data_IF_494434107100
#
_entry.id   IF_494434107100
#
_cell.length_a   1.000
_cell.length_b   1.000
_cell.length_c   1.000
_cell.angle_alpha   90.00
_cell.angle_beta   90.00
_cell.angle_gamma   90.00
#
_symmetry.space_group_name_H-M   'P 1'
#
loop_
_entity.id
_entity.type
_entity.pdbx_description
1 polymer ?
#
# COMPACT_ATOMS: atom_id res chain seq x y z
N UNK A 1 -10.53 48.43 2.24
CA UNK A 1 -9.58 48.01 1.79
C UNK A 1 -8.96 47.30 1.03
N UNK A 2 -8.43 46.68 -0.66
CA UNK A 2 -7.78 46.43 -0.90
C UNK A 2 -6.18 45.47 -0.52
N UNK A 3 -7.02 44.04 -0.27
CA UNK A 3 -6.23 43.38 -0.07
C UNK A 3 -4.92 43.11 -1.19
N UNK A 4 -3.66 42.99 -1.29
CA UNK A 4 -2.91 42.71 -2.69
C UNK A 4 -2.91 42.08 -3.39
N UNK A 5 -3.60 41.21 -4.79
CA UNK A 5 -3.49 40.03 -5.17
C UNK A 5 -2.26 38.88 -4.94
N UNK A 6 -1.32 39.46 -4.94
CA UNK A 6 -0.42 39.19 -4.29
C UNK A 6 0.16 38.41 -3.32
N UNK A 7 -0.52 38.76 -2.06
CA UNK A 7 -0.65 38.29 -0.64
C UNK A 7 -2.09 37.35 -0.76
N UNK A 8 -2.84 37.09 -1.23
CA UNK A 8 -4.28 36.66 -1.27
C UNK A 8 -3.30 34.89 -1.78
N UNK A 9 -2.33 35.22 -3.21
CA UNK A 9 -2.03 34.39 -3.62
C UNK A 9 -0.58 33.48 -2.81
N UNK A 10 -0.11 34.03 -2.73
CA UNK A 10 0.67 33.58 -1.69
C UNK A 10 0.14 32.91 0.00
N UNK A 11 -0.49 33.14 0.66
CA UNK A 11 -1.91 32.85 1.37
C UNK A 11 -2.15 31.15 0.64
N UNK A 12 -2.86 31.74 0.05
CA UNK A 12 -3.48 29.76 -0.84
C UNK A 12 -2.16 29.00 -0.91
N UNK A 13 -1.24 29.29 -1.57
CA UNK A 13 -0.15 28.19 -1.81
C UNK A 13 0.53 27.56 -0.58
N UNK A 14 0.50 28.23 0.82
CA UNK A 14 1.02 27.40 1.83
C UNK A 14 -0.24 26.99 2.65
N UNK A 15 -1.37 27.75 3.01
CA UNK A 15 -2.83 27.57 3.38
C UNK A 15 -3.10 26.43 3.20
N UNK A 16 -3.38 26.03 1.98
CA UNK A 16 -3.73 24.48 0.52
C UNK A 16 -3.30 23.48 1.16
N UNK A 17 -1.93 23.42 1.06
CA UNK A 17 -1.18 22.25 1.34
C UNK A 17 -1.01 21.98 2.53
N UNK A 18 -1.27 22.77 3.46
CA UNK A 18 -1.19 22.47 5.40
C UNK A 18 -2.59 22.23 5.52
N UNK A 19 -3.53 22.78 4.90
CA UNK A 19 -5.27 22.55 5.38
C UNK A 19 -4.84 20.72 4.52
N UNK A 20 -4.31 20.61 3.45
CA UNK A 20 -4.20 19.13 2.85
C UNK A 20 -3.36 18.10 4.20
N UNK A 21 -2.35 18.57 4.23
CA UNK A 21 -2.35 17.71 5.33
C UNK A 21 -2.51 17.53 6.67
N UNK A 22 -3.44 18.73 7.39
CA UNK A 22 -3.67 18.37 8.23
C UNK A 22 -5.34 17.59 8.10
N UNK A 23 -6.04 17.62 7.15
CA UNK A 23 -7.28 17.14 6.40
C UNK A 23 -7.37 15.32 6.01
N UNK A 24 -6.10 15.41 5.22
CA UNK A 24 -6.18 14.38 4.48
C UNK A 24 -5.05 13.59 5.01
N UNK A 25 -5.09 12.26 5.29
CA UNK A 25 -4.53 11.90 6.33
C UNK A 25 -3.34 10.74 5.66
N UNK A 26 -3.46 9.91 4.83
CA UNK A 26 -2.87 9.72 3.77
C UNK A 26 -1.65 10.44 2.84
N UNK A 27 -1.79 11.80 3.04
CA UNK A 27 -0.89 12.44 2.76
C UNK A 27 0.26 12.67 3.68
N UNK A 28 0.05 12.48 4.67
CA UNK A 28 1.30 12.35 5.64
C UNK A 28 2.15 11.84 5.44
N UNK A 29 2.00 10.29 4.53
CA UNK A 29 3.16 9.55 3.86
C UNK A 29 4.26 10.43 3.21
N UNK A 30 4.07 11.30 2.51
CA UNK A 30 5.23 11.87 2.23
C UNK A 30 5.85 13.07 3.23
N UNK A 31 6.14 12.72 3.87
CA UNK A 31 6.71 13.49 5.14
C UNK A 31 6.99 12.67 6.79
N UNK A 32 6.90 11.43 6.76
CA UNK A 32 6.64 10.71 7.92
C UNK A 32 7.20 10.84 8.87
N UNK A 33 8.58 11.83 8.67
CA UNK A 33 9.34 12.16 10.17
C UNK A 33 8.76 13.52 10.63
N UNK A 34 7.58 13.94 9.65
CA UNK A 34 7.10 14.77 10.70
C UNK A 34 6.11 14.71 11.36
N UNK A 35 5.44 13.11 11.16
CA UNK A 35 4.81 12.47 12.40
C UNK A 35 5.69 11.41 13.17
N UNK A 36 6.78 11.49 13.59
CA UNK A 36 7.48 11.16 14.06
C UNK A 36 8.14 9.55 13.89
N UNK A 37 7.63 9.44 12.89
CA UNK A 37 8.69 7.99 12.34
C UNK A 37 9.75 8.33 11.86
N UNK A 38 11.48 7.58 12.42
CA UNK A 38 12.80 7.13 11.55
C UNK A 38 12.56 6.69 11.09
N UNK A 39 13.09 7.06 9.60
CA UNK A 39 13.34 6.21 8.22
C UNK A 39 15.08 5.85 8.27
N UNK A 40 15.19 4.74 7.80
CA UNK A 40 16.61 4.01 7.17
C UNK A 40 16.54 3.42 6.11
N UNK A 41 16.81 3.90 4.96
CA UNK A 41 16.84 3.20 3.88
C UNK A 41 15.29 3.37 3.48
N UNK A 42 14.56 1.99 3.00
CA UNK A 42 13.39 1.77 2.57
C UNK A 42 12.56 1.93 3.82
N UNK A 43 12.35 1.63 5.24
CA UNK A 43 11.88 1.32 6.21
C UNK A 43 12.12 2.16 7.42
N UNK A 44 10.66 2.55 7.45
CA UNK A 44 10.65 3.66 8.50
C UNK A 44 9.47 3.31 9.71
N UNK A 45 9.90 3.50 10.86
CA UNK A 45 9.22 2.97 12.06
C UNK A 45 9.08 4.08 13.20
N UNK A 46 7.96 3.94 14.04
CA UNK A 46 7.51 4.72 15.27
C UNK A 46 8.29 4.50 16.50
N UNK A 47 8.76 3.25 16.33
CA UNK A 47 9.32 2.84 17.67
C UNK A 47 10.98 1.69 16.94
N UNK A 48 11.90 2.87 17.14
CA UNK A 48 13.54 2.28 16.57
C UNK A 48 13.22 0.52 17.68
N UNK A 49 13.51 0.42 18.18
CA UNK A 49 13.28 -1.07 19.36
C UNK A 49 13.46 -1.91 17.85
N UNK A 50 12.45 -1.71 17.44
CA UNK A 50 11.62 -3.08 16.21
C UNK A 50 11.84 -2.74 15.41
N UNK A 51 12.94 -2.07 14.74
CA UNK A 51 13.14 -1.52 13.06
C UNK A 51 13.80 -2.98 12.44
N UNK A 52 14.60 -3.87 13.70
CA UNK A 52 15.25 -5.52 12.70
C UNK A 52 13.90 -5.99 12.36
N UNK A 53 12.92 -6.57 12.98
CA UNK A 53 11.70 -6.70 12.97
C UNK A 53 10.86 -6.32 11.73
N UNK A 54 10.68 -4.74 11.63
CA UNK A 54 9.93 -4.05 10.37
C UNK A 54 11.27 -4.46 9.19
N UNK A 55 12.19 -4.96 9.49
CA UNK A 55 13.23 -4.99 8.43
C UNK A 55 13.24 -5.90 7.44
N UNK A 56 13.01 -6.92 8.44
CA UNK A 56 13.05 -8.50 8.44
C UNK A 56 11.91 -8.69 7.59
N UNK A 57 11.03 -8.12 8.25
CA UNK A 57 9.94 -8.80 7.50
C UNK A 57 9.05 -8.21 5.93
N UNK A 58 9.31 -7.02 5.65
CA UNK A 58 9.31 -6.17 5.15
C UNK A 58 10.45 -7.09 3.44
N UNK A 59 11.85 -7.44 4.00
CA UNK A 59 12.93 -8.30 3.02
C UNK A 59 12.23 -9.08 3.13
N UNK A 60 11.76 -9.82 3.83
CA UNK A 60 11.14 -11.32 3.54
C UNK A 60 9.62 -11.18 2.46
N UNK A 61 9.26 -9.92 2.51
CA UNK A 61 8.20 -9.93 1.62
C UNK A 61 8.45 -9.89 0.07
N UNK A 62 9.21 -8.61 0.47
CA UNK A 62 10.05 -8.47 -1.37
C UNK A 62 10.15 -9.37 -1.92
N UNK A 63 11.54 -10.88 -0.93
CA UNK A 63 11.99 -11.98 -1.55
C UNK A 63 10.49 -12.77 -2.60
N UNK A 64 9.87 -12.50 -1.57
CA UNK A 64 8.36 -13.83 -1.83
C UNK A 64 7.79 -13.22 -3.07
N UNK A 65 7.76 -11.54 -2.65
CA UNK A 65 6.34 -11.31 -4.51
C UNK A 65 7.14 -11.28 -5.09
N UNK A 66 8.60 -10.80 -5.14
CA UNK A 66 10.00 -10.94 -6.03
C UNK A 66 9.73 -12.54 -6.59
N UNK A 67 9.94 -13.44 -6.06
CA UNK A 67 10.09 -14.85 -6.56
C UNK A 67 8.82 -15.54 -7.09
N UNK A 68 7.63 -15.35 -6.66
CA UNK A 68 6.26 -16.03 -6.97
C UNK A 68 5.19 -15.10 -7.82
N UNK A 69 5.05 -13.92 -8.15
CA UNK A 69 4.30 -12.95 -8.82
C UNK A 69 5.24 -12.18 -9.71
N UNK A 70 6.08 -11.81 -9.94
CA UNK A 70 7.34 -11.05 -10.83
C UNK A 70 8.18 -9.73 -10.05
N UNK A 71 9.50 -9.01 -10.51
CA UNK A 71 10.03 -8.75 -10.25
C UNK A 71 9.25 -6.89 -10.18
N UNK A 72 9.74 -6.49 -8.90
CA UNK A 72 9.69 -5.29 -8.61
C UNK A 72 10.66 -4.11 -9.52
N UNK A 73 9.99 -3.55 -9.76
CA UNK A 73 10.85 -1.88 -10.54
C UNK A 73 11.18 -1.10 -10.14
N UNK A 74 10.15 -0.57 -8.85
CA UNK A 74 10.93 -0.05 -7.59
C UNK A 74 10.78 -0.90 -6.34
N UNK A 75 11.40 -0.27 -5.36
CA UNK A 75 11.24 -0.41 -3.81
C UNK A 75 10.19 0.24 -3.24
N UNK A 76 9.04 0.23 -2.90
CA UNK A 76 8.24 1.13 -2.15
C UNK A 76 8.58 1.50 -0.80
N UNK A 77 9.14 2.85 -0.21
CA UNK A 77 8.96 2.88 1.13
C UNK A 77 7.70 1.97 1.82
N UNK A 78 8.28 1.20 3.12
CA UNK A 78 7.26 1.00 4.45
C UNK A 78 7.30 1.14 5.64
N UNK A 79 6.21 1.82 5.35
CA UNK A 79 6.04 2.60 7.15
C UNK A 79 5.26 1.70 7.91
N UNK A 80 6.44 1.27 9.06
CA UNK A 80 5.55 0.64 10.21
C UNK A 80 5.36 1.19 11.26
N UNK A 81 3.60 1.60 11.48
CA UNK A 81 3.38 1.66 12.83
C UNK A 81 3.19 0.85 13.94
N UNK A 82 3.96 1.19 14.87
CA UNK A 82 3.89 -0.23 16.49
C UNK A 82 3.01 0.13 16.94
N UNK A 83 2.71 1.53 17.40
CA UNK A 83 1.62 2.30 18.11
C UNK A 83 0.22 2.45 17.57
N UNK A 84 -0.56 2.30 18.62
CA UNK A 84 -2.13 3.05 17.94
C UNK A 84 -2.13 3.91 17.52
N UNK A 85 -1.37 5.15 18.23
CA UNK A 85 -0.84 6.69 17.72
C UNK A 85 -0.61 6.90 16.99
N UNK A 86 0.34 6.03 16.31
CA UNK A 86 1.21 5.91 14.93
C UNK A 86 -0.01 5.58 13.57
N UNK A 87 -0.97 4.61 14.00
CA UNK A 87 -1.75 4.26 12.77
C UNK A 87 -2.61 4.61 12.62
N UNK A 88 -2.96 6.24 14.00
CA UNK A 88 -4.33 7.21 13.85
C UNK A 88 -3.77 8.01 13.08
N UNK A 89 -2.33 8.55 12.72
CA UNK A 89 -2.03 9.04 12.04
C UNK A 89 -2.17 9.00 10.61
N UNK A 90 -1.83 8.31 10.25
CA UNK A 90 -2.10 7.67 8.67
C UNK A 90 -3.43 6.87 8.58
N UNK A 91 -4.35 7.63 9.37
CA UNK A 91 -5.67 7.23 9.34
C UNK A 91 -6.74 5.93 9.11
N UNK A 92 -5.64 4.74 9.95
CA UNK A 92 -6.20 3.13 9.97
C UNK A 92 -7.03 3.21 10.85
N UNK A 93 -8.43 2.49 10.34
CA UNK A 93 -9.82 2.45 11.23
C UNK A 93 -9.36 1.10 11.23
N UNK A 94 -10.18 0.07 10.00
CA UNK A 94 -10.68 -0.91 9.96
C UNK A 94 -9.52 -1.77 9.53
N UNK A 95 -8.57 -0.88 8.35
CA UNK A 95 -7.47 -1.41 7.69
C UNK A 95 -6.15 -1.65 8.23
N UNK A 96 -6.05 -3.10 7.85
CA UNK A 96 -4.60 -3.30 8.95
C UNK A 96 -3.66 -3.34 8.07
N UNK A 97 -3.50 -2.99 6.52
CA UNK A 97 -2.43 -2.09 5.75
C UNK A 97 -2.79 -1.47 4.54
N UNK A 98 -2.40 -0.18 3.85
CA UNK A 98 -2.57 -0.21 2.49
C UNK A 98 -1.15 0.32 1.61
N UNK A 99 -1.95 0.40 0.66
CA UNK A 99 -0.33 1.27 -0.31
C UNK A 99 -1.14 2.59 -1.04
N UNK A 100 0.09 3.09 -1.22
CA UNK A 100 -0.54 4.57 -1.71
C UNK A 100 0.53 4.50 -3.35
N UNK A 101 -0.30 3.75 -4.19
CA UNK A 101 0.33 4.45 -5.51
C UNK A 101 1.37 3.11 -5.72
N UNK A 102 2.61 3.54 -6.42
CA UNK A 102 4.05 3.14 -6.31
C UNK A 102 5.14 4.00 -5.37
N UNK A 103 4.99 4.36 -4.41
CA UNK A 103 5.48 4.84 -3.61
C UNK A 103 5.25 4.38 -2.01
N UNK A 104 4.70 4.04 -1.33
CA UNK A 104 4.90 3.93 0.12
C UNK A 104 3.72 2.62 0.59
N UNK A 105 3.81 1.66 0.73
CA UNK A 105 2.99 1.03 2.31
C UNK A 105 3.13 1.10 3.12
N UNK A 106 2.12 1.35 4.06
CA UNK A 106 1.67 1.54 5.23
C UNK A 106 1.47 0.86 6.03
N UNK A 107 2.08 0.07 7.60
CA UNK A 107 1.22 -1.26 8.11
C UNK A 107 0.90 -0.98 9.27
N UNK A 108 -0.23 -0.54 9.68
CA UNK A 108 -0.85 -0.27 11.13
C UNK A 108 0.16 -1.29 12.27
N UNK A 109 -0.11 -0.89 13.54
CA UNK A 109 0.07 -1.62 14.83
C UNK A 109 -0.38 -2.79 14.94
N UNK A 110 -1.24 -2.79 14.12
CA UNK A 110 -2.09 -4.88 14.14
C UNK A 110 -1.77 -5.44 12.84
N UNK A 111 -0.86 -4.55 11.71
CA UNK A 111 -0.74 -5.06 10.81
C UNK A 111 0.65 -5.83 9.84
N UNK A 112 1.19 -6.14 11.35
CA UNK A 112 2.90 -6.74 11.24
C UNK A 112 2.44 -8.16 11.02
N UNK A 113 1.86 -8.73 10.03
CA UNK A 113 1.85 -9.85 9.06
C UNK A 113 2.47 -10.29 7.50
N UNK A 114 3.33 -10.84 7.79
CA UNK A 114 3.93 -11.18 6.09
C UNK A 114 3.17 -11.15 5.32
N UNK A 115 2.06 -11.84 5.54
CA UNK A 115 0.99 -11.83 4.26
C UNK A 115 0.28 -10.85 3.75
N UNK A 116 0.50 -9.99 4.80
CA UNK A 116 -0.82 -8.59 4.95
C UNK A 116 0.48 -7.30 4.16
N UNK A 117 1.63 -7.43 4.22
CA UNK A 117 2.83 -6.74 4.19
C UNK A 117 2.96 -7.30 2.38
N UNK A 118 3.04 -8.92 2.18
CA UNK A 118 3.10 -9.28 0.65
C UNK A 118 1.99 -8.86 -0.10
N UNK A 119 0.38 -8.84 0.36
CA UNK A 119 -0.46 -8.19 -0.49
C UNK A 119 -0.69 -7.10 -0.80
N UNK A 120 0.05 -5.68 0.12
CA UNK A 120 -0.04 -4.48 -0.41
C UNK A 120 1.47 -4.27 -1.14
N UNK A 121 2.20 -5.45 -1.10
CA UNK A 121 3.67 -4.97 -2.40
C UNK A 121 2.88 -5.93 -3.63
N UNK A 122 2.22 -6.64 -3.65
CA UNK A 122 1.39 -7.07 -5.04
C UNK A 122 0.15 -5.64 -5.47
N UNK A 123 -0.29 -5.56 -4.76
CA UNK A 123 -1.15 -4.14 -5.14
C UNK A 123 0.04 -2.98 -5.37
N UNK A 124 1.23 -2.79 -5.37
CA UNK A 124 2.16 -1.77 -5.59
C UNK A 124 2.56 -2.73 -6.74
N UNK A 125 3.05 -3.88 -7.33
CA UNK A 125 3.35 -4.36 -8.71
C UNK A 125 2.07 -4.48 -9.70
N UNK A 126 0.92 -4.36 -9.18
CA UNK A 126 -0.16 -4.44 -10.11
C UNK A 126 -0.46 -3.03 -10.43
N UNK A 127 0.19 -1.98 -9.56
CA UNK A 127 0.11 -0.18 -10.02
C UNK A 127 1.34 0.24 -11.23
N UNK A 128 2.50 -0.82 -10.68
CA UNK A 128 4.01 -0.78 -11.27
C UNK A 128 3.56 -1.46 -12.95
N UNK A 129 2.67 -2.35 -13.08
CA UNK A 129 2.68 -3.27 -14.72
C UNK A 129 1.47 -2.91 -15.15
N UNK A 130 0.98 -1.74 -14.75
CA UNK A 130 -0.72 -1.85 -15.27
C UNK A 130 -1.02 -0.10 -15.40
N UNK A 131 0.05 0.67 -14.58
CA UNK A 131 -0.23 2.37 -13.89
C UNK A 131 -1.42 1.79 -12.85
N UNK A 132 -1.16 3.23 -12.36
CA UNK A 132 -2.07 3.31 -10.93
C UNK A 132 -3.68 3.53 -10.93
N UNK A 133 -3.88 4.08 -11.93
CA UNK A 133 -5.18 5.12 -12.30
C UNK A 133 -6.06 3.48 -13.25
N UNK A 134 -5.09 2.75 -13.99
CA UNK A 134 -5.66 1.59 -15.10
C UNK A 134 -5.67 0.57 -13.81
N UNK A 135 -5.03 0.32 -12.78
CA UNK A 135 -5.01 -0.66 -12.14
C UNK A 135 -6.19 -0.58 -10.82
N UNK A 136 -6.47 0.87 -10.54
CA UNK A 136 -7.56 1.28 -9.41
C UNK A 136 -8.74 1.27 -9.98
N UNK A 137 -9.05 2.02 -11.30
CA UNK A 137 -10.07 2.65 -11.88
C UNK A 137 -10.80 1.17 -12.93
N UNK A 138 -10.34 0.32 -13.81
CA UNK A 138 -10.33 -0.12 -14.67
C UNK A 138 -10.28 -1.64 -14.94
N UNK A 139 -9.49 -2.35 -13.75
CA UNK A 139 -9.57 -3.28 -13.53
C UNK A 139 -10.37 -4.08 -12.30
N UNK A 140 -11.39 -5.09 -12.52
CA UNK A 140 -11.88 -5.67 -11.70
C UNK A 140 -11.76 -6.07 -10.21
N UNK A 141 -12.41 -5.48 -9.43
CA UNK A 141 -11.69 -6.06 -7.85
C UNK A 141 -11.53 -7.22 -7.58
N UNK A 142 -12.49 -8.46 -8.15
CA UNK A 142 -12.35 -9.36 -7.97
C UNK A 142 -10.83 -10.15 -8.57
N UNK A 143 -10.06 -9.58 -9.84
CA UNK A 143 -8.76 -9.69 -10.03
C UNK A 143 -7.85 -8.89 -9.15
N UNK A 144 -8.26 -7.52 -8.79
CA UNK A 144 -7.38 -7.07 -8.03
C UNK A 144 -7.04 -7.51 -6.96
N UNK A 145 -8.19 -7.73 -5.63
CA UNK A 145 -7.91 -7.80 -4.74
C UNK A 145 -7.94 -9.55 -4.14
N UNK A 146 -8.78 -10.42 -5.79
CA UNK A 146 -8.06 -11.46 -5.11
C UNK A 146 -6.87 -12.15 -5.13
N UNK A 147 -6.26 -11.72 -6.53
CA UNK A 147 -4.81 -11.60 -6.57
C UNK A 147 -4.01 -11.33 -5.71
N UNK A 148 -4.21 -10.37 -4.59
CA UNK A 148 -3.63 -9.60 -3.61
C UNK A 148 -3.76 -10.75 -2.20
N UNK A 149 -5.21 -11.44 -2.68
CA UNK A 149 -5.23 -12.39 -1.00
C UNK A 149 -4.72 -13.62 -1.32
N UNK A 150 -4.96 -14.07 -3.01
CA UNK A 150 -4.20 -15.26 -3.02
C UNK A 150 -2.93 -15.69 -3.12
N UNK A 151 -2.34 -14.50 -3.91
CA UNK A 151 -0.76 -14.63 -3.85
C UNK A 151 -0.20 -14.28 -2.77
N UNK A 152 -0.17 -13.72 -1.70
CA UNK A 152 0.01 -13.46 -0.17
C UNK A 152 0.13 -14.75 0.40
N UNK A 153 -0.56 -15.81 0.00
CA UNK A 153 -0.48 -16.60 1.06
C UNK A 153 -1.42 -16.26 2.05
N UNK A 154 -2.14 -15.63 1.97
CA UNK A 154 -3.44 -15.57 3.29
C UNK A 154 -3.76 -16.32 4.19
N UNK A 155 -3.39 -16.63 5.21
CA UNK A 155 -3.94 -18.01 6.00
C UNK A 155 -5.11 -18.20 6.31
N UNK A 156 -6.25 -16.74 6.22
CA UNK A 156 -6.82 -16.37 6.70
C UNK A 156 -8.39 -17.14 5.96
N UNK A 157 -9.18 -18.43 6.43
CA UNK A 157 -10.40 -19.17 5.63
C UNK A 157 -11.50 -18.90 6.09
N UNK A 158 -12.43 -18.81 6.14
CA UNK A 158 -12.95 -17.99 5.07
C UNK A 158 -12.49 -16.72 4.96
N UNK A 159 -12.65 -15.73 4.23
CA UNK A 159 -12.35 -14.43 4.23
C UNK A 159 -13.60 -13.93 4.50
N UNK A 160 -13.60 -12.45 5.05
CA UNK A 160 -15.54 -11.72 4.73
C UNK A 160 -15.81 -11.51 3.45
N UNK A 161 -17.18 -12.05 3.28
CA UNK A 161 -17.71 -11.83 1.99
C UNK A 161 -17.56 -9.88 1.72
N UNK A 162 -17.00 -9.79 -0.04
CA UNK A 162 -17.06 -10.44 -0.72
C UNK A 162 -15.73 -10.83 -1.50
N UNK A 163 -14.42 -10.41 -0.43
CA UNK A 163 -13.05 -11.28 -0.69
C UNK A 163 -13.07 -12.63 -0.70
N UNK A 164 -13.28 -13.64 -0.05
CA UNK A 164 -13.59 -14.80 -0.52
C UNK A 164 -14.10 -15.18 -1.74
N UNK A 165 -15.31 -14.72 -2.12
CA UNK A 165 -15.68 -14.94 -3.65
C UNK A 165 -14.56 -14.28 -4.84
N UNK A 166 -13.88 -12.82 -4.32
CA UNK A 166 -13.01 -12.11 -5.39
C UNK A 166 -11.33 -13.65 -5.09
N UNK A 167 -11.21 -13.89 -4.04
CA UNK A 167 -9.77 -15.27 -4.01
C UNK A 167 -10.88 -16.31 -4.88
N UNK A 168 -11.23 -17.15 -4.96
CA UNK A 168 -11.67 -17.79 -5.27
C UNK A 168 -11.92 -17.92 -7.06
N UNK A 169 -12.80 -16.52 -7.27
CA UNK A 169 -12.81 -16.15 -8.74
C UNK A 169 -11.50 -16.00 -9.22
N UNK A 170 -10.46 -15.03 -8.70
CA UNK A 170 -8.82 -15.02 -9.32
C UNK A 170 -8.50 -16.52 -9.08
N UNK A 171 -8.43 -17.18 -8.19
CA UNK A 171 -7.74 -18.42 -8.44
C UNK A 171 -8.07 -19.81 -9.57
N UNK A 172 -9.84 -19.32 -9.68
CA UNK A 172 -10.22 -19.99 -10.99
C UNK A 172 -9.43 -19.63 -12.15
N UNK A 173 -9.73 -18.40 -12.61
CA UNK A 173 -8.76 -17.56 -13.75
C UNK A 173 -7.65 -17.67 -13.55
N UNK A 174 -6.40 -18.14 -12.53
CA UNK A 174 -5.54 -17.54 -12.82
C UNK A 174 -4.74 -19.43 -12.66
N UNK A 175 -5.48 -20.26 -12.59
CA UNK A 175 -5.51 -21.94 -13.27
C UNK A 175 -5.47 -22.05 -14.60
N UNK A 176 -6.36 -20.90 -15.17
CA UNK A 176 -6.49 -21.36 -16.62
C UNK A 176 -5.53 -20.19 -17.64
N UNK A 177 -4.98 -18.98 -16.90
CA UNK A 177 -3.61 -18.53 -17.66
C UNK A 177 -2.47 -18.66 -17.30
N UNK A 178 -2.70 -19.60 -16.24
CA UNK A 178 -0.96 -19.75 -15.50
C UNK A 178 -0.38 -18.64 -14.98
N UNK A 179 0.74 -18.43 -14.52
CA UNK A 179 1.34 -17.35 -13.99
C UNK A 179 2.44 -16.92 -15.67
N UNK A 180 2.92 -17.67 -16.22
CA UNK A 180 3.96 -17.10 -17.23
C UNK A 180 2.83 -15.86 -18.18
N UNK A 181 1.50 -15.94 -18.41
CA UNK A 181 0.56 -14.89 -19.02
C UNK A 181 0.01 -14.41 -18.14
N UNK A 182 0.07 -14.51 -16.57
CA UNK A 182 -0.54 -13.42 -15.87
C UNK A 182 -1.28 -12.24 -16.13
N UNK A 183 0.24 -11.04 -16.52
CA UNK A 183 0.36 -10.08 -16.71
C UNK A 183 -0.23 -9.23 -18.16
N UNK A 184 0.06 -10.52 -18.89
CA UNK A 184 -0.74 -10.26 -20.43
C UNK A 184 -2.06 -10.18 -20.88
N UNK A 185 -2.86 -11.17 -19.65
CA UNK A 185 -4.26 -11.43 -19.58
C UNK A 185 -4.74 -10.43 -18.76
N UNK A 186 -4.30 -9.77 -17.80
CA UNK A 186 -4.54 -8.78 -17.06
C UNK A 186 -4.93 -7.75 -17.65
N UNK A 187 -4.34 -7.20 -19.01
CA UNK A 187 -3.82 -6.35 -19.90
C UNK A 187 -5.43 -6.47 -20.48
N UNK A 188 -6.23 -7.24 -20.35
CA UNK A 188 -7.25 -7.63 -21.77
C UNK A 188 -8.69 -7.68 -20.35
N UNK A 189 -8.59 -7.23 -19.22
CA UNK A 189 -9.35 -7.35 -18.46
C UNK A 189 -10.45 -6.21 -18.25
#
# INVERSE_FOLDING_TARGET
>A
MHVPKRLVFGAILFIVPLAAWALVKPLRVLAPQLEGLTCDEWVCVDDTSRRAEATRLYRDALDSVQASVGALHSVPRAMFCATPACSDKFGFTAALAYDVGTFVVVISHRGWRPYLIRHELIHHLQNERLGWLRARLFKPEWWREGMAYLLSRDPRKPLPEPLEGYRSQFEAWFKQVGPATLWAEAEHL
#
